data_IF_700466398680
#
_entry.id   IF_700466398680
#
_cell.length_a   1.000
_cell.length_b   1.000
_cell.length_c   1.000
_cell.angle_alpha   90.00
_cell.angle_beta   90.00
_cell.angle_gamma   90.00
#
_symmetry.space_group_name_H-M   'P 1'
#
loop_
_entity.id
_entity.type
_entity.pdbx_description
1 polymer ?
#
# COMPACT_ATOMS: atom_id res chain seq x y z
N UNK A 1 -38.19 -32.36 -0.93
CA UNK A 1 -39.30 -33.82 -1.84
C UNK A 1 -38.47 -35.32 -1.51
N UNK A 2 -39.27 -35.79 -0.90
CA UNK A 2 -38.21 -37.34 -0.78
C UNK A 2 -38.71 -38.20 -2.12
N UNK A 3 -37.15 -38.20 -2.76
CA UNK A 3 -37.11 -38.71 -3.72
C UNK A 3 -37.81 -40.38 -4.05
N UNK A 4 -38.05 -40.91 -2.75
CA UNK A 4 -38.77 -42.08 -2.49
C UNK A 4 -39.97 -42.42 -3.08
N UNK A 5 -40.63 -41.20 -3.05
CA UNK A 5 -42.09 -41.20 -3.32
C UNK A 5 -42.49 -41.39 -5.03
N UNK A 6 -40.89 -41.45 -5.43
CA UNK A 6 -41.41 -41.37 -7.44
C UNK A 6 -40.80 -42.54 -8.02
N UNK A 7 -40.21 -43.47 -7.17
CA UNK A 7 -39.90 -44.53 -7.42
C UNK A 7 -40.08 -45.78 -6.95
N UNK A 8 -41.47 -46.47 -6.75
CA UNK A 8 -42.01 -47.06 -5.64
C UNK A 8 -41.18 -48.56 -6.16
N UNK A 9 -40.20 -49.24 -6.92
CA UNK A 9 -39.67 -50.31 -6.83
C UNK A 9 -38.22 -50.03 -6.87
N UNK A 10 -37.72 -49.06 -7.20
CA UNK A 10 -36.17 -48.53 -6.93
C UNK A 10 -34.92 -49.57 -4.96
N UNK A 11 -34.82 -50.64 -5.21
CA UNK A 11 -34.16 -50.87 -4.29
C UNK A 11 -33.23 -50.06 -3.95
N UNK A 12 -32.09 -49.86 -2.76
CA UNK A 12 -31.31 -49.32 -2.65
C UNK A 12 -30.13 -49.76 -2.69
N UNK A 13 -29.72 -50.96 -3.26
CA UNK A 13 -29.17 -52.08 -3.72
C UNK A 13 -28.50 -51.57 -4.93
N UNK A 14 -29.85 -51.69 -6.03
CA UNK A 14 -29.87 -51.09 -7.60
C UNK A 14 -28.85 -49.64 -7.95
N UNK A 15 -29.35 -48.19 -7.07
CA UNK A 15 -28.81 -47.63 -6.49
C UNK A 15 -26.81 -47.37 -6.17
N UNK A 16 -26.92 -48.20 -5.16
CA UNK A 16 -25.81 -48.63 -4.89
C UNK A 16 -24.68 -49.50 -6.37
N UNK A 17 -24.99 -49.87 -7.08
CA UNK A 17 -24.40 -50.67 -8.31
C UNK A 17 -23.85 -49.60 -9.31
N UNK A 18 -25.02 -48.94 -9.32
CA UNK A 18 -25.25 -47.31 -10.33
C UNK A 18 -24.04 -46.67 -10.32
N UNK A 19 -24.02 -46.05 -8.83
CA UNK A 19 -23.13 -45.45 -8.17
C UNK A 19 -21.59 -45.74 -8.30
N UNK A 20 -21.85 -46.98 -7.62
CA UNK A 20 -19.99 -47.95 -8.35
C UNK A 20 -19.80 -47.80 -9.64
N UNK A 21 -20.46 -48.39 -10.63
CA UNK A 21 -20.47 -47.98 -11.84
C UNK A 21 -20.14 -46.72 -12.55
N UNK A 22 -19.93 -45.51 -11.50
CA UNK A 22 -19.61 -43.89 -11.91
C UNK A 22 -18.57 -43.77 -10.83
N UNK A 23 -17.55 -44.31 -10.40
CA UNK A 23 -16.56 -44.46 -10.01
C UNK A 23 -17.08 -44.08 -8.33
N UNK A 24 -17.83 -44.48 -7.68
CA UNK A 24 -18.09 -43.93 -5.98
C UNK A 24 -17.58 -44.53 -5.73
N UNK A 25 -17.25 -44.30 -4.44
CA UNK A 25 -17.22 -45.23 -2.87
C UNK A 25 -18.33 -44.81 -2.13
N UNK A 26 -18.91 -46.53 -2.23
CA UNK A 26 -20.35 -46.51 -1.70
C UNK A 26 -20.60 -47.27 -0.44
N UNK A 27 -20.81 -46.15 0.76
CA UNK A 27 -21.29 -47.03 2.12
C UNK A 27 -22.65 -47.41 2.53
N UNK A 28 -23.32 -48.63 2.76
CA UNK A 28 -24.10 -48.29 3.78
C UNK A 28 -24.88 -48.57 5.03
N UNK A 29 -25.45 -48.21 5.58
CA UNK A 29 -25.49 -47.48 7.31
C UNK A 29 -26.90 -47.99 7.31
N UNK A 30 -27.20 -49.11 8.02
CA UNK A 30 -28.75 -49.55 7.88
C UNK A 30 -29.54 -49.33 6.73
N UNK A 31 -30.29 -48.20 6.74
CA UNK A 31 -31.78 -47.58 5.86
C UNK A 31 -30.74 -46.57 4.63
N UNK A 32 -29.38 -46.23 5.17
CA UNK A 32 -28.93 -45.03 4.72
C UNK A 32 -27.82 -45.51 3.64
N UNK A 33 -27.91 -44.60 2.36
CA UNK A 33 -26.71 -45.40 0.91
C UNK A 33 -25.97 -43.61 1.40
N UNK A 34 -24.65 -43.91 1.58
CA UNK A 34 -23.75 -42.83 1.29
C UNK A 34 -22.96 -42.78 0.24
N UNK A 35 -22.69 -42.21 -0.89
CA UNK A 35 -21.86 -42.47 -1.92
C UNK A 35 -20.63 -41.45 -1.65
N UNK A 36 -19.92 -41.45 -2.30
CA UNK A 36 -18.49 -40.36 -2.50
C UNK A 36 -17.76 -40.49 -3.43
N UNK A 37 -17.55 -39.40 -4.32
CA UNK A 37 -16.76 -39.45 -5.62
C UNK A 37 -15.61 -39.06 -5.24
N UNK A 38 -14.30 -39.97 -4.97
CA UNK A 38 -12.77 -39.34 -4.69
C UNK A 38 -12.57 -38.60 -3.49
N UNK A 39 -11.34 -39.05 -3.06
CA UNK A 39 -11.03 -38.45 -1.42
C UNK A 39 -10.85 -37.14 -1.17
N UNK A 40 -11.05 -36.56 -2.43
CA UNK A 40 -10.64 -34.77 -2.82
C UNK A 40 -11.98 -33.92 -1.83
N UNK A 41 -13.51 -34.73 -1.79
CA UNK A 41 -13.98 -33.64 -1.44
C UNK A 41 -13.97 -33.53 0.49
N UNK A 42 -13.12 -34.92 0.99
CA UNK A 42 -13.38 -35.27 2.32
C UNK A 42 -12.22 -34.01 2.82
N UNK A 43 -11.10 -34.04 1.90
CA UNK A 43 -9.87 -33.08 2.00
C UNK A 43 -10.00 -32.49 1.95
N UNK A 44 -10.75 -31.55 1.12
CA UNK A 44 -11.21 -30.03 0.92
C UNK A 44 -11.41 -28.89 2.16
N UNK A 45 -12.58 -29.20 2.41
CA UNK A 45 -12.78 -28.52 3.49
C UNK A 45 -11.61 -28.44 4.89
N UNK A 46 -10.79 -29.48 4.99
CA UNK A 46 -9.85 -29.48 6.17
C UNK A 46 -8.77 -28.60 5.36
N UNK A 47 -8.84 -28.41 4.41
CA UNK A 47 -7.80 -27.57 3.40
C UNK A 47 -8.09 -26.41 3.31
N UNK A 48 -9.53 -26.38 3.63
CA UNK A 48 -9.87 -24.89 3.84
C UNK A 48 -9.62 -24.17 5.29
N UNK A 49 -9.81 -24.75 6.12
CA UNK A 49 -9.82 -24.45 7.56
C UNK A 49 -7.68 -24.61 7.84
N UNK A 50 -7.12 -25.32 7.41
CA UNK A 50 -5.50 -25.47 7.33
C UNK A 50 -5.20 -23.66 6.83
N UNK A 51 -6.07 -23.31 5.57
CA UNK A 51 -5.57 -22.11 4.72
C UNK A 51 -5.82 -20.46 5.42
N UNK A 52 -6.87 -20.63 6.09
CA UNK A 52 -7.47 -20.11 7.29
C UNK A 52 -6.36 -19.89 7.99
N UNK A 53 -6.36 -21.05 9.18
CA UNK A 53 -5.43 -21.07 10.02
C UNK A 53 -3.82 -19.87 9.37
N UNK A 54 -3.46 -20.84 8.60
CA UNK A 54 -1.81 -19.76 7.80
C UNK A 54 -1.94 -18.77 7.87
N UNK A 55 -3.31 -18.19 7.26
CA UNK A 55 -3.45 -16.50 6.79
C UNK A 55 -3.50 -16.06 8.14
N UNK A 56 -4.26 -16.30 9.23
CA UNK A 56 -4.26 -15.83 10.88
C UNK A 56 -3.08 -15.85 11.62
N UNK A 57 -1.85 -16.93 11.19
CA UNK A 57 -0.83 -17.26 11.52
C UNK A 57 0.37 -15.53 10.83
N UNK A 58 0.22 -15.75 9.69
CA UNK A 58 0.87 -14.79 9.02
C UNK A 58 0.24 -13.64 9.01
N UNK A 59 -0.68 -13.06 9.45
CA UNK A 59 -0.96 -11.42 10.08
C UNK A 59 -0.72 -11.44 11.38
N UNK A 60 -0.68 -12.63 12.58
CA UNK A 60 -0.56 -12.50 13.90
C UNK A 60 1.11 -12.20 13.98
N UNK A 61 1.98 -12.81 13.05
CA UNK A 61 3.42 -12.54 12.80
C UNK A 61 3.66 -11.18 12.08
N UNK A 62 3.00 -10.58 11.21
CA UNK A 62 2.88 -9.09 10.82
C UNK A 62 3.02 -8.37 11.50
N UNK A 63 1.92 -8.18 12.26
CA UNK A 63 1.12 -7.48 13.70
C UNK A 63 2.26 -7.35 14.61
N UNK A 64 3.05 -8.49 15.13
CA UNK A 64 3.90 -8.98 16.01
C UNK A 64 5.45 -8.29 15.65
N UNK A 65 5.78 -8.69 14.58
CA UNK A 65 7.42 -8.65 14.11
C UNK A 65 7.38 -7.77 12.77
N UNK A 66 6.11 -6.78 12.31
CA UNK A 66 6.54 -6.14 11.17
C UNK A 66 6.95 -4.44 12.01
N UNK A 67 7.51 -3.51 11.41
CA UNK A 67 8.10 -2.32 10.99
C UNK A 67 7.28 -1.43 10.07
N UNK A 68 6.81 -0.38 10.73
CA UNK A 68 6.51 0.86 9.35
C UNK A 68 6.63 2.08 10.17
N UNK A 69 7.07 2.96 9.46
CA UNK A 69 7.06 4.45 9.51
C UNK A 69 7.48 5.23 8.18
N UNK A 70 7.11 6.73 8.36
CA UNK A 70 7.25 7.43 7.52
C UNK A 70 8.33 9.01 7.73
N UNK A 71 8.78 9.16 6.60
CA UNK A 71 9.56 9.99 5.98
C UNK A 71 9.84 11.45 5.35
N UNK A 72 9.57 12.82 5.59
CA UNK A 72 9.80 13.62 4.67
C UNK A 72 11.15 14.16 4.14
N UNK A 73 11.76 13.60 3.07
CA UNK A 73 13.15 13.93 3.14
C UNK A 73 13.38 14.66 1.57
N UNK A 74 14.50 15.67 1.69
CA UNK A 74 14.88 16.67 0.88
C UNK A 74 15.44 15.89 -0.15
N UNK A 75 15.31 16.31 -1.16
CA UNK A 75 16.37 16.05 -2.05
C UNK A 75 17.80 15.81 -1.98
N UNK A 76 18.70 15.13 -2.27
CA UNK A 76 19.89 15.66 -1.93
C UNK A 76 20.45 15.13 -0.27
N UNK A 77 19.27 14.87 0.09
CA UNK A 77 19.72 14.15 1.38
C UNK A 77 19.59 12.75 1.89
N UNK A 78 20.14 12.30 2.77
CA UNK A 78 19.73 10.50 3.23
C UNK A 78 19.08 10.51 4.38
N UNK A 79 18.21 9.59 4.49
CA UNK A 79 17.61 8.77 5.49
C UNK A 79 18.29 7.38 5.69
N UNK A 80 18.35 7.14 7.60
CA UNK A 80 18.80 5.97 8.11
C UNK A 80 17.75 5.50 8.37
N UNK A 81 17.68 4.56 7.50
CA UNK A 81 16.37 3.70 8.02
C UNK A 81 15.69 3.31 9.48
N UNK A 82 16.48 2.96 10.27
CA UNK A 82 16.57 2.68 11.60
C UNK A 82 15.69 3.58 12.29
N UNK A 83 15.93 4.59 12.08
CA UNK A 83 15.43 6.16 12.58
C UNK A 83 14.21 6.56 11.93
N UNK A 84 13.65 6.03 10.75
CA UNK A 84 12.33 6.43 10.33
C UNK A 84 11.49 5.04 10.09
N UNK A 85 11.86 3.51 10.84
CA UNK A 85 11.28 3.13 11.35
C UNK A 85 10.60 2.41 12.92
N UNK A 86 9.59 2.16 13.19
CA UNK A 86 9.27 1.80 14.55
C UNK A 86 8.39 0.51 14.41
N UNK A 87 8.49 -0.16 15.37
CA UNK A 87 8.34 -1.35 15.64
C UNK A 87 6.42 -1.67 15.69
N UNK A 88 5.85 -2.55 15.07
CA UNK A 88 4.39 -2.63 14.93
C UNK A 88 4.07 -3.21 16.86
N UNK A 89 5.01 -3.27 17.78
CA UNK A 89 4.73 -4.29 18.80
C UNK A 89 5.68 -4.20 19.78
N UNK A 90 5.75 -4.44 21.10
CA UNK A 90 6.76 -4.75 21.85
C UNK A 90 8.01 -6.00 21.40
N UNK A 91 7.66 -6.57 20.69
CA UNK A 91 7.79 -7.94 20.09
C UNK A 91 8.97 -7.84 19.15
N UNK A 92 9.26 -6.98 18.46
CA UNK A 92 9.46 -6.61 16.92
C UNK A 92 10.78 -6.33 17.11
N UNK A 93 11.56 -7.36 16.21
CA UNK A 93 12.87 -7.57 16.90
C UNK A 93 13.95 -6.63 15.76
N UNK A 94 14.90 -5.63 16.00
CA UNK A 94 15.43 -4.88 14.70
C UNK A 94 16.40 -6.17 14.28
N UNK A 95 16.14 -5.99 12.66
CA UNK A 95 17.14 -6.68 12.00
C UNK A 95 18.52 -6.04 11.38
N UNK A 96 19.59 -6.66 11.00
CA UNK A 96 20.56 -6.28 10.55
C UNK A 96 20.50 -5.76 9.14
N UNK A 97 19.31 -5.89 8.45
CA UNK A 97 18.27 -5.75 7.42
C UNK A 97 18.06 -4.41 7.19
N UNK A 98 18.10 -3.99 8.13
CA UNK A 98 17.47 -2.45 8.58
C UNK A 98 18.61 -1.47 8.64
N UNK A 99 19.88 -1.61 8.47
CA UNK A 99 21.47 -0.89 8.79
C UNK A 99 21.43 -0.36 7.32
N UNK A 100 20.48 0.36 6.52
CA UNK A 100 20.68 0.84 5.36
C UNK A 100 20.58 2.49 5.72
N UNK A 101 21.62 3.73 4.58
CA UNK A 101 20.91 4.25 4.46
C UNK A 101 20.02 4.61 2.54
N UNK A 102 19.09 5.57 3.05
CA UNK A 102 18.61 5.56 1.81
C UNK A 102 18.96 7.19 1.51
N UNK A 103 19.75 7.42 0.19
CA UNK A 103 20.17 8.78 -0.50
C UNK A 103 19.09 9.24 -1.37
N UNK A 104 18.03 9.99 -1.44
CA UNK A 104 17.07 10.90 -2.25
C UNK A 104 18.11 11.90 -3.20
N UNK A 105 18.44 11.06 -4.27
CA UNK A 105 19.18 11.68 -5.42
C UNK A 105 18.87 12.92 -6.00
N UNK A 106 16.95 12.41 -6.43
CA UNK A 106 16.13 13.69 -6.73
C UNK A 106 15.02 13.06 -6.45
N UNK A 107 13.88 14.27 -6.69
CA UNK A 107 11.98 14.23 -6.81
C UNK A 107 12.00 15.13 -7.53
N UNK A 108 11.21 14.62 -8.32
CA UNK A 108 10.50 15.53 -9.54
C UNK A 108 8.82 14.68 -9.86
N UNK A 109 8.25 15.90 -10.33
CA UNK A 109 6.49 15.73 -10.42
C UNK A 109 6.42 16.02 -11.68
N UNK A 110 5.92 14.79 -12.70
CA UNK A 110 5.64 14.97 -14.29
C UNK A 110 4.02 15.44 -14.20
N UNK A 111 4.11 16.35 -15.18
CA UNK A 111 2.87 17.09 -15.59
C UNK A 111 1.93 16.74 -16.52
N UNK A 112 0.77 16.70 -17.19
CA UNK A 112 0.27 16.92 -17.83
C UNK A 112 0.39 18.24 -18.76
N UNK A 113 0.18 18.10 -20.06
CA UNK A 113 0.15 19.89 -20.79
C UNK A 113 -0.94 20.63 -20.30
N UNK A 114 -1.98 20.44 -19.54
CA UNK A 114 -3.04 20.79 -19.04
C UNK A 114 -2.89 21.19 -17.21
N UNK A 115 -1.34 20.81 -16.90
CA UNK A 115 -0.81 21.42 -15.67
C UNK A 115 -1.32 20.55 -14.43
N UNK A 116 -2.04 19.59 -15.06
CA UNK A 116 -2.06 18.50 -13.92
C UNK A 116 -1.41 17.89 -13.25
N UNK A 117 -0.83 17.38 -12.68
CA UNK A 117 -0.46 16.32 -11.95
C UNK A 117 -0.64 14.61 -12.70
N UNK A 118 0.17 14.14 -13.42
CA UNK A 118 0.57 12.90 -14.12
C UNK A 118 1.19 11.70 -12.92
N UNK A 119 2.21 11.99 -12.23
CA UNK A 119 3.02 11.22 -11.55
C UNK A 119 3.93 11.68 -10.88
N UNK A 120 4.65 11.55 -9.70
CA UNK A 120 5.35 11.83 -8.90
C UNK A 120 6.45 10.47 -9.17
N UNK A 121 8.19 11.29 -9.20
CA UNK A 121 9.38 10.48 -9.45
C UNK A 121 9.96 10.62 -8.00
N UNK A 122 10.22 9.21 -7.46
CA UNK A 122 11.84 9.75 -6.49
C UNK A 122 12.94 8.78 -7.06
N UNK A 123 14.52 9.70 -7.06
CA UNK A 123 15.18 8.28 -7.39
C UNK A 123 16.09 8.47 -6.09
N UNK A 124 15.77 7.04 -5.76
CA UNK A 124 17.00 6.48 -4.42
C UNK A 124 17.49 5.63 -4.62
N UNK A 125 18.90 6.08 -4.27
CA UNK A 125 20.12 5.38 -4.07
C UNK A 125 19.61 4.21 -2.26
N UNK A 126 19.88 3.35 -2.14
CA UNK A 126 20.19 2.31 -1.36
C UNK A 126 21.71 2.35 -0.60
N UNK A 127 21.97 2.43 0.56
CA UNK A 127 23.30 2.07 0.42
C UNK A 127 23.39 1.60 2.18
N UNK A 128 24.60 0.65 1.96
CA UNK A 128 24.77 -0.10 3.64
C UNK A 128 25.74 0.99 4.24
N UNK A 129 25.62 1.13 5.08
CA UNK A 129 26.30 1.98 6.57
C UNK A 129 28.25 2.25 6.12
N UNK A 130 28.64 1.02 5.42
CA UNK A 130 30.03 0.89 4.71
C UNK A 130 29.60 2.17 3.53
N UNK A 131 28.86 2.35 3.05
CA UNK A 131 29.09 3.31 1.87
C UNK A 131 29.02 2.39 0.34
N UNK A 132 28.61 1.50 0.63
CA UNK A 132 28.32 0.48 -0.93
C UNK A 132 27.16 0.85 -0.92
N UNK A 133 26.84 1.12 -2.51
CA UNK A 133 25.48 0.91 -3.57
C UNK A 133 24.53 -0.33 -3.33
N UNK A 134 24.06 -0.81 -2.75
CA UNK A 134 23.13 -1.79 -2.76
C UNK A 134 21.94 -1.68 -3.64
N UNK A 135 21.14 -0.78 -3.71
CA UNK A 135 20.08 -0.89 -5.25
C UNK A 135 20.17 0.78 -5.46
N UNK A 136 19.80 0.70 -7.03
CA UNK A 136 19.38 2.21 -7.36
C UNK A 136 18.12 1.71 -8.06
N UNK A 137 17.36 2.56 -7.61
CA UNK A 137 15.95 3.07 -8.54
C UNK A 137 15.05 4.33 -8.33
N UNK A 138 14.68 4.30 -9.67
CA UNK A 138 13.63 5.75 -9.77
C UNK A 138 12.06 4.97 -9.40
N UNK A 139 11.85 5.46 -8.05
CA UNK A 139 10.13 5.21 -7.70
C UNK A 139 9.37 6.05 -8.04
N UNK A 140 7.87 5.59 -8.14
CA UNK A 140 6.72 6.23 -9.05
C UNK A 140 5.45 5.51 -7.69
N UNK A 141 4.81 6.24 -7.71
CA UNK A 141 3.27 5.95 -6.79
C UNK A 141 2.93 4.63 -7.08
N UNK A 142 2.72 3.61 -6.67
CA UNK A 142 2.19 2.08 -6.85
C UNK A 142 3.70 1.25 -7.34
N UNK A 143 4.64 1.84 -7.63
CA UNK A 143 5.84 0.74 -8.14
C UNK A 143 6.73 1.32 -6.70
N UNK A 144 7.24 0.30 -6.04
CA UNK A 144 7.82 0.78 -4.55
C UNK A 144 9.72 0.18 -4.64
N UNK A 145 10.12 0.61 -4.19
CA UNK A 145 11.78 0.17 -4.23
C UNK A 145 11.92 -1.20 -2.97
N UNK A 146 12.09 -1.99 -3.11
CA UNK A 146 12.59 -3.42 -2.16
C UNK A 146 13.95 -3.71 -1.98
N UNK A 147 14.29 -3.36 -1.11
CA UNK A 147 15.46 -3.95 -0.84
C UNK A 147 15.19 -4.61 0.72
N UNK A 148 16.30 -5.28 0.78
CA UNK A 148 16.75 -6.72 2.23
C UNK A 148 15.34 -6.77 3.07
N UNK A 149 14.18 -7.08 2.45
CA UNK A 149 13.13 -6.85 3.28
C UNK A 149 11.94 -5.49 3.51
N UNK A 150 12.59 -4.41 3.64
CA UNK A 150 12.36 -2.99 3.68
C UNK A 150 11.81 -2.84 2.41
N UNK A 151 10.31 -2.54 2.11
CA UNK A 151 9.95 -1.80 0.82
C UNK A 151 9.43 -0.35 1.31
N UNK A 152 10.10 0.72 0.34
CA UNK A 152 9.91 1.81 0.42
C UNK A 152 9.08 2.60 -0.47
N UNK A 153 7.61 3.32 -0.07
CA UNK A 153 6.68 3.50 -1.12
C UNK A 153 6.62 4.91 -0.62
N UNK A 154 6.43 5.51 -2.04
CA UNK A 154 6.29 6.92 -2.14
C UNK A 154 4.71 7.30 -1.81
N UNK A 155 4.59 7.98 -0.75
CA UNK A 155 3.25 8.48 -0.15
C UNK A 155 2.73 9.62 -0.39
N UNK A 156 4.38 10.59 -0.38
CA UNK A 156 3.82 11.85 0.02
C UNK A 156 4.86 12.97 -0.85
N UNK A 157 4.63 14.30 -0.75
CA UNK A 157 6.00 15.25 -1.31
C UNK A 157 5.49 16.64 -0.46
N UNK A 158 6.72 17.49 -0.41
CA UNK A 158 6.91 18.76 0.37
C UNK A 158 7.95 19.85 -0.76
N UNK A 159 7.35 20.58 -0.53
CA UNK A 159 8.82 21.50 -0.90
C UNK A 159 9.40 21.85 0.76
N UNK A 160 10.61 21.57 0.49
CA UNK A 160 11.66 21.74 1.94
C UNK A 160 12.10 23.67 2.17
N UNK A 161 12.89 23.69 0.56
CA UNK A 161 13.68 25.19 0.20
C UNK A 161 13.05 25.30 -1.38
N UNK A 162 13.78 26.84 -1.18
CA UNK A 162 13.76 27.96 -2.84
C UNK A 162 15.39 28.11 -2.73
N UNK A 163 15.64 28.41 -4.12
CA UNK A 163 17.34 28.69 -4.17
C UNK A 163 17.18 29.53 -4.87
N UNK A 164 17.78 31.04 -4.19
CA UNK A 164 17.45 32.15 -4.41
C UNK A 164 18.60 32.88 -5.22
N UNK A 165 18.31 33.96 -6.00
CA UNK A 165 19.87 35.11 -5.90
C UNK A 165 19.44 36.00 -6.06
N UNK A 166 19.79 37.21 -5.19
CA UNK A 166 19.75 38.45 -5.27
C UNK A 166 21.16 38.94 -6.37
N UNK A 167 20.37 39.89 -6.59
CA UNK A 167 22.02 41.17 -7.49
C UNK A 167 22.48 40.43 -8.05
N UNK A 168 22.58 39.24 -8.68
CA UNK A 168 23.61 38.40 -9.55
C UNK A 168 24.63 37.79 -8.05
N UNK A 169 24.96 37.68 -6.88
CA UNK A 169 25.36 37.26 -5.80
C UNK A 169 25.57 36.02 -6.13
N UNK A 170 26.01 35.26 -5.21
CA UNK A 170 25.79 33.49 -4.64
C UNK A 170 24.65 33.05 -4.56
N UNK A 171 24.05 31.89 -5.10
CA UNK A 171 22.63 30.94 -4.46
C UNK A 171 22.64 30.74 -3.40
N UNK A 172 21.74 31.14 -3.06
CA UNK A 172 21.14 31.20 -0.99
C UNK A 172 20.10 30.11 -1.06
N UNK A 173 19.77 29.27 0.02
CA UNK A 173 18.70 28.42 0.45
C UNK A 173 17.81 28.93 0.99
N UNK A 174 16.55 29.11 1.21
CA UNK A 174 15.64 29.79 2.18
C UNK A 174 14.59 28.37 2.37
N UNK A 175 14.60 28.26 3.55
CA UNK A 175 13.91 27.07 3.88
C UNK A 175 12.14 27.91 3.56
N UNK A 176 11.63 26.61 3.32
CA UNK A 176 10.12 27.14 3.28
C UNK A 176 9.09 26.22 4.30
N UNK A 177 8.32 26.59 4.80
CA UNK A 177 7.32 26.07 5.69
C UNK A 177 6.03 25.83 5.45
N UNK A 178 5.21 24.73 5.57
CA UNK A 178 3.73 24.36 5.59
C UNK A 178 3.31 25.20 5.69
N UNK A 179 2.29 25.57 5.15
CA UNK A 179 1.08 27.03 5.52
C UNK A 179 -0.19 26.07 5.32
N UNK A 180 -0.33 24.88 5.09
CA UNK A 180 -1.05 24.77 4.76
C UNK A 180 -2.83 24.29 5.82
N UNK A 181 -3.64 24.71 5.94
CA UNK A 181 -4.84 24.68 6.47
C UNK A 181 -5.02 23.12 6.80
N UNK A 182 -5.76 23.05 8.54
CA UNK A 182 -6.11 21.97 8.45
C UNK A 182 -7.64 21.50 7.90
N UNK A 183 -7.54 20.46 7.24
CA UNK A 183 -8.50 19.91 6.50
C UNK A 183 -8.76 20.41 5.02
N UNK A 184 -7.53 21.03 4.56
CA UNK A 184 -7.41 21.44 2.87
C UNK A 184 -6.39 20.67 2.56
N UNK A 185 -6.79 19.63 1.40
CA UNK A 185 -6.59 19.00 0.33
C UNK A 185 -5.10 20.11 -0.31
N UNK A 186 -5.37 21.42 -0.54
CA UNK A 186 -4.26 22.43 -1.00
C UNK A 186 -3.23 22.47 -0.10
N UNK A 187 -1.88 21.90 -1.00
CA UNK A 187 -0.31 22.08 0.08
C UNK A 187 -0.44 23.77 -0.62
N UNK A 188 0.07 24.41 0.38
CA UNK A 188 0.78 26.11 0.70
C UNK A 188 2.13 25.72 1.03
N UNK A 189 3.18 26.40 0.34
CA UNK A 189 4.20 26.48 1.45
C UNK A 189 4.79 27.55 1.41
N UNK A 190 5.17 28.39 1.94
CA UNK A 190 5.99 29.08 2.40
C UNK A 190 6.99 30.21 2.91
N UNK A 191 7.77 30.92 2.62
CA UNK A 191 8.96 31.81 3.11
C UNK A 191 9.18 33.07 2.78
N UNK A 192 9.66 33.54 4.39
CA UNK A 192 9.92 34.46 3.74
C UNK A 192 11.67 35.76 4.02
N UNK A 193 11.84 36.56 3.06
CA UNK A 193 13.22 37.15 3.24
C UNK A 193 13.43 38.61 3.89
N UNK A 194 14.07 38.80 5.21
CA UNK A 194 13.71 39.79 5.37
C UNK A 194 14.56 40.60 4.78
N UNK A 195 14.11 41.80 4.44
CA UNK A 195 15.04 43.11 3.84
C UNK A 195 15.06 44.15 4.63
N UNK A 196 14.59 43.97 6.06
CA UNK A 196 15.01 45.42 7.12
C UNK A 196 13.62 45.12 8.15
N UNK A 197 14.08 46.26 8.93
CA UNK A 197 13.59 46.56 10.43
C UNK A 197 12.75 47.51 10.25
N UNK A 198 11.09 48.02 10.42
CA UNK A 198 10.33 49.25 10.32
C UNK A 198 10.52 48.92 12.07
N UNK A 199 11.11 49.82 12.32
CA UNK A 199 10.35 50.90 13.71
C UNK A 199 9.14 51.43 14.10
N UNK A 200 8.00 50.63 14.22
CA UNK A 200 6.60 51.23 14.57
C UNK A 200 6.51 52.44 16.08
N UNK A 201 6.47 53.42 15.80
CA UNK A 201 6.98 54.59 17.12
C UNK A 201 5.58 55.09 17.57
N UNK A 202 4.70 54.30 17.32
CA UNK A 202 3.57 54.26 18.01
C UNK A 202 3.61 53.10 19.19
N UNK A 203 3.83 51.85 18.85
CA UNK A 203 3.77 50.75 19.59
C UNK A 203 4.94 49.88 20.31
N UNK A 204 6.13 50.37 20.07
CA UNK A 204 7.18 50.13 20.63
C UNK A 204 7.58 48.68 19.78
N UNK A 205 6.89 48.47 18.81
CA UNK A 205 7.32 47.08 18.41
C UNK A 205 8.17 47.34 16.79
N UNK A 206 9.14 46.44 16.82
CA UNK A 206 10.13 46.31 15.75
C UNK A 206 9.41 45.06 14.70
N UNK A 207 8.75 45.72 13.90
CA UNK A 207 7.94 44.58 12.66
C UNK A 207 9.19 44.06 11.85
N UNK A 208 9.71 43.49 11.30
CA UNK A 208 10.52 42.62 10.23
C UNK A 208 9.79 42.85 8.80
N UNK A 209 10.41 44.02 8.50
CA UNK A 209 9.96 43.57 6.53
C UNK A 209 10.27 43.10 5.61
N UNK A 210 10.10 42.36 5.07
CA UNK A 210 10.03 41.46 3.71
C UNK A 210 9.49 41.07 2.76
N UNK A 211 9.92 40.27 1.96
CA UNK A 211 9.64 39.51 0.82
C UNK A 211 9.03 38.37 1.27
N UNK A 212 7.68 38.28 1.13
CA UNK A 212 7.04 36.63 1.10
C UNK A 212 7.03 35.97 -0.49
N UNK A 213 7.41 34.63 0.04
CA UNK A 213 7.43 34.27 -1.39
C UNK A 213 6.81 32.71 -0.79
N UNK A 214 5.40 32.33 -2.13
CA UNK A 214 4.74 31.20 -1.61
C UNK A 214 5.14 30.70 -3.05
N UNK A 215 4.72 29.18 -2.35
CA UNK A 215 4.30 28.01 -3.23
C UNK A 215 3.56 26.91 -3.81
N UNK A 216 2.60 26.81 -4.54
CA UNK A 216 2.00 25.79 -4.61
C UNK A 216 2.17 24.28 -5.47
N UNK A 217 2.91 24.39 -6.40
CA UNK A 217 3.46 23.03 -6.55
C UNK A 217 5.14 23.36 -7.16
N UNK A 218 6.27 22.64 -7.76
CA UNK A 218 7.31 22.62 -8.06
C UNK A 218 7.44 24.09 -8.98
N UNK A 219 5.88 23.96 -10.11
CA UNK A 219 6.05 24.78 -11.64
C UNK A 219 6.45 26.13 -11.03
N UNK A 220 5.82 26.85 -10.10
CA UNK A 220 5.73 28.18 -9.76
C UNK A 220 5.53 28.70 -8.43
N UNK A 221 6.39 29.93 -8.57
CA UNK A 221 6.48 31.13 -7.08
C UNK A 221 5.85 32.11 -7.41
N UNK A 222 5.21 32.21 -6.50
CA UNK A 222 4.41 33.61 -5.95
C UNK A 222 5.29 34.49 -5.13
N UNK A 223 5.74 35.84 -5.36
CA UNK A 223 6.08 36.68 -4.77
C UNK A 223 5.26 38.07 -4.61
N UNK A 224 5.63 38.36 -3.09
CA UNK A 224 4.82 39.67 -2.68
C UNK A 224 6.01 40.60 -1.70
N UNK A 225 5.55 42.07 -1.66
CA UNK A 225 6.06 42.63 -1.42
C UNK A 225 6.14 42.95 0.33
N UNK A 226 6.87 43.94 1.17
CA UNK A 226 6.76 43.68 2.14
C UNK A 226 5.33 44.76 2.55
N UNK A 227 4.79 45.22 1.92
CA UNK A 227 3.37 45.19 2.18
C UNK A 227 1.73 44.43 1.77
N UNK A 228 2.27 43.04 1.39
CA UNK A 228 1.68 42.24 0.98
C UNK A 228 0.82 42.34 -0.12
N UNK A 229 1.93 43.28 -1.01
CA UNK A 229 1.21 43.74 -2.13
C UNK A 229 1.67 42.78 -3.34
N UNK A 230 0.63 41.62 -4.51
CA UNK A 230 1.41 40.68 -5.36
C UNK A 230 2.17 41.95 -6.46
N UNK A 231 3.66 40.77 -6.48
CA UNK A 231 4.20 41.53 -7.33
C UNK A 231 4.45 41.15 -8.43
N UNK A 232 4.48 39.47 -8.61
CA UNK A 232 4.35 38.46 -9.53
C UNK A 232 4.80 37.17 -9.85
N UNK A 233 4.74 36.40 -10.67
CA UNK A 233 4.69 34.92 -10.75
C UNK A 233 6.04 34.59 -11.21
N UNK A 234 7.02 33.34 -11.21
CA UNK A 234 8.35 33.24 -11.26
C UNK A 234 7.90 31.65 -11.64
N UNK A 235 8.61 31.12 -12.91
CA UNK A 235 8.95 29.84 -12.61
C UNK A 235 10.37 29.43 -12.31
N UNK A 236 10.57 28.72 -11.30
CA UNK A 236 11.73 27.85 -11.35
C UNK A 236 12.63 27.63 -12.17
N UNK A 237 14.03 28.19 -12.17
CA UNK A 237 14.84 27.79 -13.65
C UNK A 237 14.80 28.67 -14.75
N UNK A 238 14.03 29.29 -14.49
CA UNK A 238 13.47 30.55 -16.00
C UNK A 238 14.72 31.37 -16.12
N UNK A 239 15.39 31.78 -14.77
CA UNK A 239 16.59 32.93 -15.01
C UNK A 239 16.41 34.10 -15.44
N UNK A 240 14.65 34.53 -15.11
CA UNK A 240 14.28 35.32 -15.38
C UNK A 240 13.88 36.34 -14.15
N UNK A 241 14.58 37.36 -14.25
CA UNK A 241 14.75 38.51 -13.09
C UNK A 241 12.99 39.01 -12.61
N UNK A 242 12.72 39.31 -11.31
CA UNK A 242 11.84 40.06 -10.59
C UNK A 242 12.69 41.05 -9.99
N UNK A 243 11.90 42.38 -10.07
CA UNK A 243 12.21 43.42 -8.95
C UNK A 243 11.20 43.60 -7.85
N UNK A 244 11.68 43.62 -6.63
CA UNK A 244 10.66 43.78 -5.68
C UNK A 244 11.51 44.77 -4.99
N UNK A 245 10.86 45.91 -4.59
CA UNK A 245 11.76 46.85 -3.56
C UNK A 245 13.13 47.45 -3.73
N UNK A 246 13.41 47.62 -5.19
CA UNK A 246 14.60 48.37 -5.85
C UNK A 246 15.79 46.73 -6.18
N UNK A 247 15.39 45.47 -5.50
CA UNK A 247 16.25 44.30 -5.16
C UNK A 247 16.05 43.26 -6.63
N UNK A 248 16.65 42.77 -7.89
CA UNK A 248 16.79 41.84 -8.08
C UNK A 248 16.50 40.43 -7.92
N UNK A 249 15.37 39.90 -7.77
CA UNK A 249 15.64 38.68 -7.47
C UNK A 249 15.35 37.45 -8.42
N UNK A 250 16.57 36.07 -8.66
CA UNK A 250 16.34 35.46 -9.73
C UNK A 250 15.94 34.04 -8.75
N UNK A 251 14.80 33.29 -9.30
CA UNK A 251 14.27 32.14 -8.46
C UNK A 251 15.29 30.78 -9.83
N UNK A 252 15.93 30.29 -8.91
CA UNK A 252 16.73 29.06 -9.28
C UNK A 252 16.37 27.92 -9.13
N UNK A 253 15.75 27.04 -8.24
CA UNK A 253 15.60 26.01 -8.26
C UNK A 253 14.02 25.82 -6.77
N UNK A 254 13.04 24.98 -6.92
CA UNK A 254 12.67 24.77 -5.80
C UNK A 254 12.96 22.92 -5.23
N UNK A 255 13.56 23.61 -4.01
CA UNK A 255 14.05 22.05 -3.44
C UNK A 255 12.99 20.99 -2.79
N UNK A 256 12.52 20.14 -3.80
CA UNK A 256 11.39 19.14 -3.08
C UNK A 256 11.35 18.26 -2.54
N UNK A 257 11.13 17.66 -1.44
CA UNK A 257 10.83 16.55 -0.47
C UNK A 257 10.36 15.41 -1.21
N UNK A 258 10.93 14.34 -0.59
CA UNK A 258 10.08 13.22 -1.24
C UNK A 258 9.41 12.38 0.26
N UNK A 259 7.96 11.97 0.37
CA UNK A 259 7.56 11.59 1.56
C UNK A 259 7.62 10.15 1.18
N UNK A 260 8.29 9.34 1.87
CA UNK A 260 8.49 7.48 1.61
C UNK A 260 7.78 7.24 3.03
N UNK A 261 6.86 6.01 2.91
CA UNK A 261 6.52 5.15 3.99
C UNK A 261 7.66 3.66 3.84
N UNK A 262 8.34 3.49 4.91
CA UNK A 262 8.97 2.37 4.61
C UNK A 262 8.30 1.53 5.38
N UNK A 263 8.67 -0.28 5.10
CA UNK A 263 7.47 -0.93 5.56
C UNK A 263 8.17 -2.28 5.56
N UNK A 264 8.35 -3.06 6.35
CA UNK A 264 8.78 -4.56 6.34
C UNK A 264 7.98 -5.27 7.26
N UNK A 265 7.65 -6.15 6.60
CA UNK A 265 6.69 -7.04 7.04
C UNK A 265 7.15 -8.84 6.44
N UNK A 266 7.32 -9.47 7.79
CA UNK A 266 8.02 -11.04 7.92
C UNK A 266 6.65 -11.63 7.95
N UNK A 267 5.49 -11.32 7.86
CA UNK A 267 4.15 -12.30 7.85
C UNK A 267 3.63 -12.40 6.24
N UNK A 268 3.54 -11.44 5.75
CA UNK A 268 3.38 -11.20 4.29
C UNK A 268 3.32 -12.57 3.44
N UNK A 269 4.72 -13.01 3.28
CA UNK A 269 5.32 -14.46 2.52
C UNK A 269 4.12 -15.52 3.19
N UNK A 270 3.89 -15.61 4.39
CA UNK A 270 2.78 -17.04 4.90
C UNK A 270 1.27 -16.66 4.68
N UNK A 271 0.69 -14.95 4.48
CA UNK A 271 -0.25 -14.75 4.21
C UNK A 271 -0.47 -15.17 2.65
N UNK A 272 -0.16 -15.08 1.64
CA UNK A 272 0.22 -15.12 0.67
C UNK A 272 -0.18 -16.94 0.26
N UNK A 273 0.99 -18.05 0.97
CA UNK A 273 0.69 -18.91 1.02
C UNK A 273 -0.16 -19.35 1.25
N UNK A 274 -1.35 -19.02 2.25
CA UNK A 274 -2.03 -19.22 2.96
C UNK A 274 -3.37 -18.72 2.11
N UNK A 275 -3.08 -17.56 1.45
CA UNK A 275 -3.88 -17.38 0.13
C UNK A 275 -4.36 -18.32 -0.80
N UNK A 276 -3.43 -18.60 -1.53
CA UNK A 276 -2.81 -19.38 -2.50
C UNK A 276 -3.19 -20.70 -2.18
N UNK A 277 -2.74 -21.76 -1.28
CA UNK A 277 -3.45 -22.82 -0.52
C UNK A 277 -5.71 -22.50 -0.67
N UNK A 278 -5.52 -21.42 0.08
CA UNK A 278 -6.95 -21.23 -0.32
C UNK A 278 -7.86 -21.27 -1.45
N UNK A 279 -6.90 -20.36 -2.10
CA UNK A 279 -7.35 -20.97 -3.94
C UNK A 279 -7.78 -22.07 -4.67
N UNK A 280 -5.99 -22.61 -4.55
CA UNK A 280 -6.12 -23.95 -4.73
C UNK A 280 -7.37 -24.48 -3.84
N UNK A 281 -7.47 -25.32 -2.67
CA UNK A 281 -8.48 -25.81 -1.92
C UNK A 281 -9.80 -25.84 -2.41
N UNK A 282 -10.07 -24.34 -2.61
CA UNK A 282 -11.72 -24.14 -2.78
C UNK A 282 -11.67 -24.52 -4.73
N UNK A 283 -10.73 -24.35 -5.38
CA UNK A 283 -11.30 -24.38 -7.19
C UNK A 283 -10.93 -25.96 -6.91
N UNK A 284 -10.11 -26.90 -6.31
CA UNK A 284 -10.37 -28.42 -5.90
C UNK A 284 -12.17 -28.76 -5.23
N UNK A 285 -12.79 -28.11 -4.11
CA UNK A 285 -13.57 -27.89 -3.64
C UNK A 285 -15.02 -28.19 -4.72
N UNK A 286 -15.11 -26.98 -5.89
CA UNK A 286 -15.74 -26.47 -7.11
C UNK A 286 -16.43 -27.13 -7.74
N UNK A 287 -15.65 -28.47 -8.46
CA UNK A 287 -16.21 -29.27 -9.75
C UNK A 287 -16.86 -30.19 -8.42
N UNK A 288 -16.74 -30.28 -7.12
CA UNK A 288 -17.79 -31.27 -6.22
C UNK A 288 -19.25 -30.34 -6.49
N UNK A 289 -19.63 -29.54 -6.72
CA UNK A 289 -20.48 -28.88 -5.45
C UNK A 289 -21.25 -27.76 -6.81
N UNK A 290 -21.31 -27.99 -7.67
CA UNK A 290 -22.20 -27.65 -9.07
C UNK A 290 -22.68 -29.11 -9.65
N UNK A 291 -24.08 -28.65 -9.44
CA UNK A 291 -25.22 -29.15 -10.64
C UNK A 291 -24.85 -29.05 -11.92
N UNK A 292 -24.03 -30.06 -12.52
CA UNK A 292 -24.64 -30.05 -14.05
C UNK A 292 -22.94 -30.29 -14.87
N UNK A 293 -21.74 -30.68 -14.15
CA UNK A 293 -20.81 -30.53 -15.33
C UNK A 293 -19.66 -31.97 -14.38
N UNK A 294 -20.24 -33.63 -14.22
CA UNK A 294 -19.24 -34.49 -13.18
C UNK A 294 -20.01 -34.43 -11.92
N UNK A 295 -20.70 -35.55 -12.02
CA UNK A 295 -21.57 -36.16 -11.22
C UNK A 295 -21.35 -35.88 -9.61
N UNK A 296 -22.92 -35.18 -8.66
CA UNK A 296 -22.76 -34.92 -7.14
C UNK A 296 -22.00 -35.51 -6.50
N UNK A 297 -20.92 -34.48 -6.22
CA UNK A 297 -20.13 -34.71 -5.07
C UNK A 297 -20.67 -34.31 -3.46
N UNK A 298 -22.01 -34.44 -3.96
CA UNK A 298 -22.43 -33.67 -2.08
C UNK A 298 -22.68 -34.94 -1.60
N UNK A 299 -22.66 -35.45 -0.05
CA UNK A 299 -22.90 -36.68 0.76
C UNK A 299 -24.39 -36.28 0.62
N UNK A 300 -25.34 -37.19 -0.60
CA UNK A 300 -26.78 -37.23 -0.25
C UNK A 300 -26.84 -38.66 0.39
N UNK A 301 -27.59 -38.42 1.57
CA UNK A 301 -27.82 -39.91 2.60
C UNK A 301 -29.31 -40.01 1.88
N UNK A 302 -29.84 -41.21 1.28
CA UNK A 302 -30.28 -41.19 0.59
C UNK A 302 -31.00 -42.47 2.01
N UNK A 303 -31.95 -42.26 2.34
CA UNK A 303 -32.96 -43.19 3.19
C UNK A 303 -33.98 -43.79 2.82
N UNK A 304 -34.09 -45.52 2.30
CA UNK A 304 -35.04 -46.70 2.40
C UNK A 304 -35.75 -46.91 2.97
N UNK A 305 -36.57 -47.33 2.72
CA UNK A 305 -38.16 -47.54 3.82
C UNK A 305 -37.61 -48.93 4.38
N UNK A 306 -37.67 -49.70 5.41
CA UNK A 306 -37.80 -50.62 6.30
C UNK A 306 -39.27 -51.62 5.61
N UNK A 307 -39.03 -52.32 5.22
CA UNK A 307 -40.14 -53.42 4.73
C UNK A 307 -40.37 -54.09 5.58
N UNK A 308 -41.34 -54.69 6.60
CA UNK A 308 -41.55 -54.92 7.22
C UNK A 308 -42.18 -55.87 7.20
N UNK A 309 -41.84 -57.76 7.37
CA UNK A 309 -42.65 -58.94 6.89
C UNK A 309 -43.88 -58.79 6.91
N UNK A 310 -45.13 -58.81 6.04
CA UNK A 310 -46.08 -59.16 6.18
C UNK A 310 -46.26 -60.55 6.84
N UNK A 311 -46.92 -60.51 8.48
CA UNK A 311 -47.88 -61.88 8.69
C UNK A 311 -48.50 -61.92 7.83
N UNK A 312 -48.62 -63.37 7.57
CA UNK A 312 -49.62 -64.13 6.34
C UNK A 312 -50.58 -64.65 7.54
N UNK A 313 -51.53 -63.80 8.14
CA UNK A 313 -52.80 -64.37 8.51
C UNK A 313 -53.87 -65.18 7.75
N UNK A 314 -54.15 -66.55 7.52
CA UNK A 314 -55.11 -67.81 7.16
C UNK A 314 -56.37 -67.45 7.86
#
# INVERSE_FOLDING_TARGET
MDFSDSLERAQLADLATLLMREDYQVFQKGSSLYAFKGLVGRLAPIGVHAALLLVMAGGCYSALGGFQGTTMTPQGLDVVVPTALQGNSIFARPTTAMNMLVHVNRFYIEYRPNGEVKQFFSDLSVTDLYGRELQRKTISVNDPLRCQGVTMYQTDWAISAVQLRSDGGEPFKLPMASLQEPGSSQKLFGTFLPTGEEENAAEGETTTTGISILARDLQNVVIYDSKGEFVGVRRPGSNRPITVEGRKLVVDELIGSTGLELKMDPGVPYVYAGFGALMLTTAISLPLALPGVGGAGGVNAVRGREVQPSQAHL
#
